data_IF_154130996182
#
_entry.id   IF_154130996182
#
_cell.length_a   1.000
_cell.length_b   1.000
_cell.length_c   1.000
_cell.angle_alpha   90.00
_cell.angle_beta   90.00
_cell.angle_gamma   90.00
#
_symmetry.space_group_name_H-M   'P 1'
#
loop_
_entity.id
_entity.type
_entity.pdbx_description
1 polymer ?
#
# COMPACT_ATOMS: atom_id res chain seq x y z
N UNK A 1 25.00 9.48 -1.97
CA UNK A 1 24.24 8.36 -2.73
C UNK A 1 23.18 10.14 -3.86
N UNK A 2 22.97 9.33 -4.89
CA UNK A 2 23.14 10.75 -5.83
C UNK A 2 20.88 10.74 -5.83
N UNK A 3 20.92 11.64 -5.43
CA UNK A 3 18.86 11.65 -4.85
C UNK A 3 18.32 11.44 -6.24
N UNK A 4 17.30 10.45 -7.26
CA UNK A 4 17.08 10.19 -8.07
C UNK A 4 15.58 11.23 -7.66
N UNK A 5 14.99 12.31 -8.71
CA UNK A 5 13.74 12.93 -8.70
C UNK A 5 12.93 12.14 -10.06
N UNK A 6 12.03 11.33 -9.61
CA UNK A 6 10.80 11.06 -10.39
C UNK A 6 9.26 10.85 -9.62
N UNK A 7 8.58 10.31 -10.76
CA UNK A 7 7.10 10.29 -10.14
C UNK A 7 7.01 8.58 -9.94
N UNK A 8 6.51 8.37 -8.81
CA UNK A 8 6.20 7.08 -8.42
C UNK A 8 4.85 6.79 -8.18
N UNK A 9 4.32 5.60 -9.20
CA UNK A 9 2.98 5.20 -9.44
C UNK A 9 2.77 3.84 -8.28
N UNK A 10 2.31 3.98 -7.43
CA UNK A 10 1.82 2.78 -6.71
C UNK A 10 0.82 1.95 -6.64
N UNK A 11 0.37 0.81 -6.84
CA UNK A 11 -1.10 0.15 -7.28
C UNK A 11 -1.32 -0.75 -6.40
N UNK A 12 -1.96 -0.90 -5.18
CA UNK A 12 -1.68 -1.88 -4.29
C UNK A 12 -3.35 -2.99 -5.40
N UNK A 13 -2.81 -4.21 -5.59
CA UNK A 13 -4.14 -5.13 -6.68
C UNK A 13 -4.60 -5.86 -5.75
N UNK A 14 -3.87 -6.40 -4.73
CA UNK A 14 -5.16 -7.31 -3.96
C UNK A 14 -4.63 -7.91 -2.67
N UNK A 15 -5.19 -8.15 -1.62
CA UNK A 15 -4.68 -8.32 -0.34
C UNK A 15 -4.59 -10.18 -0.08
N UNK A 16 -3.87 -10.79 0.84
CA UNK A 16 -3.70 -12.42 1.15
C UNK A 16 -3.76 -12.42 2.61
N UNK A 17 -4.16 -13.70 2.90
CA UNK A 17 -4.27 -13.96 4.55
C UNK A 17 -4.41 -12.59 5.56
N UNK A 18 -5.13 -11.80 5.65
CA UNK A 18 -5.26 -10.73 5.59
C UNK A 18 -6.59 -10.64 7.48
N UNK A 19 -5.85 -10.65 8.57
CA UNK A 19 -6.28 -11.23 9.47
C UNK A 19 -7.75 -10.67 9.80
N UNK A 20 -8.56 -11.14 10.19
CA UNK A 20 -9.98 -11.03 10.67
C UNK A 20 -10.15 -10.25 12.37
N UNK A 21 -10.48 -9.00 12.51
CA UNK A 21 -10.71 -8.57 13.28
C UNK A 21 -12.28 -8.19 14.20
N UNK A 22 -13.01 -8.28 12.85
CA UNK A 22 -14.85 -8.07 13.20
C UNK A 22 -15.36 -9.25 13.17
N UNK A 23 -14.95 -10.51 13.88
CA UNK A 23 -15.47 -11.76 13.65
C UNK A 23 -16.66 -12.28 12.60
N UNK A 24 -16.78 -11.21 11.50
CA UNK A 24 -17.62 -11.24 11.01
C UNK A 24 -17.02 -11.39 9.12
N UNK A 25 -17.69 -10.31 8.36
CA UNK A 25 -17.52 -9.92 7.06
C UNK A 25 -16.48 -8.68 6.87
N UNK A 26 -15.52 -8.74 6.57
CA UNK A 26 -14.69 -7.65 6.01
C UNK A 26 -14.67 -6.98 5.16
N UNK A 27 -14.37 -5.83 5.22
CA UNK A 27 -14.68 -4.91 3.47
C UNK A 27 -13.21 -4.16 3.76
N UNK A 28 -12.10 -4.50 3.66
CA UNK A 28 -10.52 -3.89 3.67
C UNK A 28 -10.52 -2.81 2.43
N UNK A 29 -9.68 -2.14 2.91
CA UNK A 29 -9.07 -1.09 2.07
C UNK A 29 -7.94 -0.33 2.38
N UNK A 30 -7.00 -0.02 1.38
CA UNK A 30 -5.54 0.37 1.85
C UNK A 30 -5.37 1.94 1.73
N UNK A 31 -4.39 2.05 2.91
CA UNK A 31 -4.09 3.84 3.02
C UNK A 31 -2.66 3.88 2.77
N UNK A 32 -1.97 4.66 1.55
CA UNK A 32 -0.58 4.96 1.56
C UNK A 32 -0.64 6.35 1.63
N UNK A 33 0.83 6.47 2.64
CA UNK A 33 1.08 7.71 3.17
C UNK A 33 2.48 7.70 2.49
N UNK A 34 2.90 8.39 2.17
CA UNK A 34 4.36 9.48 1.55
C UNK A 34 4.52 10.51 1.81
N UNK A 35 5.32 11.00 2.52
CA UNK A 35 5.47 12.45 3.13
C UNK A 35 4.44 12.90 4.16
N UNK A 36 3.86 14.29 3.22
CA UNK A 36 2.74 15.13 3.81
C UNK A 36 1.31 14.02 2.80
N UNK A 37 1.92 13.52 1.65
CA UNK A 37 0.90 13.10 1.05
C UNK A 37 -0.14 11.60 1.62
N UNK A 38 -1.32 11.44 1.63
CA UNK A 38 -2.05 10.30 1.99
C UNK A 38 -3.20 9.98 0.92
N UNK A 39 -3.45 9.11 0.43
CA UNK A 39 -4.39 8.84 -0.19
C UNK A 39 -4.64 7.23 0.10
N UNK A 40 -6.76 6.85 -0.14
CA UNK A 40 -6.87 5.36 0.09
C UNK A 40 -7.38 5.35 -0.82
N UNK A 41 -7.59 3.59 -1.03
CA UNK A 41 -8.16 2.71 -2.14
C UNK A 41 -9.76 2.82 -1.70
N UNK A 42 -10.64 2.90 -2.50
CA UNK A 42 -12.16 2.31 -2.07
C UNK A 42 -11.96 1.11 -1.38
N UNK A 43 -13.13 0.94 -0.46
CA UNK A 43 -13.16 -0.10 0.43
C UNK A 43 -13.56 -1.14 -1.02
N UNK A 44 -13.29 -2.47 -0.91
CA UNK A 44 -13.93 -3.54 -1.62
C UNK A 44 -14.97 -4.78 -1.19
N UNK A 45 -15.78 -4.18 -2.23
CA UNK A 45 -16.53 -5.49 -1.86
C UNK A 45 -16.70 -6.34 -3.19
N UNK A 46 -15.15 -6.58 -3.91
CA UNK A 46 -14.76 -7.15 -5.12
C UNK A 46 -15.11 -6.56 -6.48
N UNK A 47 -13.77 -6.78 -7.16
CA UNK A 47 -14.26 -6.48 -8.73
C UNK A 47 -13.72 -4.96 -9.36
N UNK A 48 -13.03 -4.46 -9.21
CA UNK A 48 -12.41 -3.57 -10.00
C UNK A 48 -11.65 -2.58 -9.76
N UNK A 49 -10.53 -2.05 -10.59
CA UNK A 49 -9.00 -2.74 -10.62
C UNK A 49 -8.17 -1.51 -10.59
N UNK A 50 -8.54 -0.45 -10.67
CA UNK A 50 -7.17 0.88 -11.01
C UNK A 50 -7.97 2.37 -9.78
N UNK A 51 -7.65 2.59 -8.85
CA UNK A 51 -7.45 3.91 -8.00
C UNK A 51 -5.76 4.36 -8.96
N UNK A 52 -6.56 5.33 -9.98
CA UNK A 52 -5.19 6.58 -9.66
C UNK A 52 -4.59 7.54 -9.11
N UNK A 53 -3.53 7.77 -8.82
CA UNK A 53 -3.03 8.91 -7.97
C UNK A 53 -1.88 9.36 -8.54
N UNK A 54 -1.85 10.52 -9.03
CA UNK A 54 -0.83 11.34 -9.61
C UNK A 54 -0.18 12.11 -8.26
N UNK A 55 0.89 11.44 -7.49
CA UNK A 55 1.09 12.42 -6.60
C UNK A 55 3.08 12.41 -6.48
N UNK A 56 3.91 13.33 -6.62
CA UNK A 56 5.39 13.05 -6.79
C UNK A 56 6.00 12.61 -5.16
N UNK A 57 7.02 11.97 -5.13
CA UNK A 57 7.38 12.10 -3.99
C UNK A 57 9.38 11.73 -3.90
N UNK A 58 10.02 12.42 -3.57
CA UNK A 58 11.86 12.16 -3.23
C UNK A 58 11.63 11.13 -1.72
N UNK A 59 11.42 10.42 -1.73
CA UNK A 59 11.83 9.53 -0.29
C UNK A 59 11.57 8.16 0.08
N UNK A 60 12.27 7.57 0.36
CA UNK A 60 12.87 6.08 0.47
C UNK A 60 11.55 5.27 0.40
N UNK A 61 10.95 5.52 1.47
CA UNK A 61 9.91 4.50 2.26
C UNK A 61 8.30 5.32 2.41
N UNK A 62 7.73 4.16 1.69
CA UNK A 62 5.99 4.81 1.69
C UNK A 62 5.49 3.85 2.91
N UNK A 63 4.45 4.48 3.68
CA UNK A 63 3.92 3.44 4.84
C UNK A 63 2.31 3.14 4.49
N UNK A 64 2.12 2.03 4.61
CA UNK A 64 1.27 1.25 3.98
C UNK A 64 0.20 0.55 5.26
N UNK A 65 -1.19 1.11 5.32
CA UNK A 65 -1.78 0.77 6.26
C UNK A 65 -3.78 0.15 5.39
N UNK A 66 -3.73 -0.86 6.17
CA UNK A 66 -4.83 -1.93 5.63
C UNK A 66 -6.11 -1.44 7.06
N UNK A 67 -7.06 -1.18 6.25
CA UNK A 67 -8.09 -0.73 7.32
C UNK A 67 -9.43 -1.71 7.04
N UNK A 68 -10.37 -2.32 7.77
CA UNK A 68 -11.76 -2.32 7.84
C UNK A 68 -12.71 -1.18 7.76
N UNK A 69 -13.12 -0.97 7.01
CA UNK A 69 -14.29 -0.37 6.77
C UNK A 69 -15.77 -0.77 7.32
N UNK A 70 -16.24 -2.22 7.66
CA UNK A 70 -16.91 -2.49 8.73
C UNK A 70 -17.09 -1.09 10.04
N UNK A 71 -18.26 -1.71 11.21
CA UNK A 71 -18.78 -0.47 11.65
C UNK A 71 -17.78 0.22 12.52
N UNK A 72 -16.58 -0.68 13.07
CA UNK A 72 -15.80 0.00 13.93
C UNK A 72 -14.53 0.60 13.22
N UNK A 73 -14.20 0.75 12.33
CA UNK A 73 -12.90 1.13 11.10
C UNK A 73 -12.28 0.68 11.71
N UNK A 74 -11.50 -0.22 11.91
CA UNK A 74 -10.38 -1.05 12.80
C UNK A 74 -9.48 -0.99 11.45
N UNK A 75 -7.76 -0.74 12.31
CA UNK A 75 -6.76 -1.22 11.09
C UNK A 75 -6.40 -3.04 11.68
N UNK A 76 -6.41 -3.33 10.33
CA UNK A 76 -5.86 -4.62 10.12
C UNK A 76 -4.26 -4.81 10.51
N UNK A 77 -3.88 -4.17 9.61
CA UNK A 77 -2.35 -4.20 10.04
C UNK A 77 -1.13 -3.24 9.03
N UNK A 78 -0.20 -2.65 9.20
CA UNK A 78 0.51 -2.25 8.77
C UNK A 78 1.69 -2.22 8.23
N UNK A 79 2.80 -1.17 7.47
CA UNK A 79 3.94 -1.14 7.85
C UNK A 79 4.71 -0.37 6.79
N UNK A 80 6.27 -0.09 6.32
CA UNK A 80 6.96 0.60 5.63
C UNK A 80 7.45 -0.22 4.43
N UNK A 81 6.72 -0.22 3.23
CA UNK A 81 7.19 -0.46 2.12
C UNK A 81 8.66 0.33 1.60
N UNK A 82 10.01 0.16 1.54
CA UNK A 82 10.95 0.76 0.99
C UNK A 82 10.66 0.45 -0.83
N UNK A 83 11.48 1.70 -1.38
CA UNK A 83 11.64 1.87 -2.62
C UNK A 83 12.46 2.34 -3.48
N UNK A 84 13.54 1.67 -2.69
CA UNK A 84 14.65 1.75 -3.66
C UNK A 84 15.07 0.98 -4.24
N UNK A 85 14.20 -0.03 -4.41
CA UNK A 85 14.70 -1.35 -5.39
C UNK A 85 13.48 -1.07 -6.94
N UNK A 86 12.75 -0.20 -6.60
CA UNK A 86 11.67 0.63 -7.68
C UNK A 86 11.95 1.51 -8.17
N UNK A 87 13.21 2.20 -6.89
CA UNK A 87 13.35 4.04 -7.92
C UNK A 87 15.42 3.05 -8.80
N UNK A 88 15.40 2.26 -8.49
CA UNK A 88 16.76 1.36 -9.58
C UNK A 88 16.02 0.74 -10.19
N UNK A 89 15.14 -0.12 -10.46
CA UNK A 89 14.73 -1.15 -11.86
C UNK A 89 13.97 -0.54 -12.88
N UNK A 90 13.28 0.82 -11.84
CA UNK A 90 12.02 1.37 -12.56
C UNK A 90 10.34 0.80 -12.50
N UNK A 91 10.80 -0.56 -12.18
CA UNK A 91 9.48 -1.63 -12.54
C UNK A 91 9.55 -2.04 -11.30
N UNK A 92 8.38 -2.36 -9.73
CA UNK A 92 8.89 -4.05 -9.21
C UNK A 92 7.41 -4.10 -9.09
N UNK A 93 7.02 -5.60 -9.09
CA UNK A 93 5.97 -6.22 -8.83
C UNK A 93 6.28 -6.85 -7.26
N UNK A 94 5.43 -6.74 -6.20
CA UNK A 94 5.54 -7.01 -4.87
C UNK A 94 4.88 -7.53 -3.55
N UNK A 95 4.63 -8.70 -3.37
CA UNK A 95 4.22 -9.28 -2.27
C UNK A 95 4.56 -8.58 -1.12
N UNK A 96 3.82 -6.93 -0.19
CA UNK A 96 4.19 -6.38 0.88
C UNK A 96 3.81 -7.17 2.07
N UNK A 97 4.36 -7.86 3.67
CA UNK A 97 3.75 -8.00 4.19
C UNK A 97 3.17 -7.27 5.15
N UNK A 98 2.25 -6.89 5.61
CA UNK A 98 1.89 -6.33 6.88
C UNK A 98 1.94 -6.83 8.20
N UNK A 99 1.71 -5.88 9.14
CA UNK A 99 2.09 -6.37 10.58
C UNK A 99 0.91 -5.56 11.42
N UNK A 100 0.44 -6.29 12.67
CA UNK A 100 -0.31 -5.07 13.59
C UNK A 100 0.46 -5.85 14.68
N UNK A 101 0.66 -4.95 15.58
CA UNK A 101 1.70 -5.02 16.88
C UNK A 101 2.71 -6.20 16.71
N UNK A 102 3.31 -6.41 15.52
CA UNK A 102 4.39 -6.94 15.53
C UNK A 102 4.10 -8.49 14.87
N UNK A 103 2.61 -8.55 14.99
CA UNK A 103 2.58 -10.21 14.49
C UNK A 103 1.60 -9.91 13.08
N UNK A 104 2.20 -11.03 11.91
CA UNK A 104 1.72 -10.81 10.86
C UNK A 104 0.46 -10.63 10.73
N UNK A 105 0.25 -9.89 9.82
CA UNK A 105 -1.27 -9.64 9.57
C UNK A 105 -1.86 -9.72 8.22
N UNK A 106 -1.06 -10.37 7.05
CA UNK A 106 -1.34 -10.77 5.75
C UNK A 106 -0.56 -9.97 4.74
N UNK A 107 -0.57 -9.78 3.51
CA UNK A 107 0.33 -9.20 2.84
C UNK A 107 -0.45 -8.66 1.34
N UNK A 108 -0.04 -7.81 0.97
CA UNK A 108 -0.74 -6.51 -0.37
C UNK A 108 0.02 -6.66 -1.10
N UNK A 109 -0.38 -7.16 -2.89
CA UNK A 109 0.11 -6.98 -3.84
C UNK A 109 0.40 -5.49 -4.20
N UNK A 110 1.87 -5.26 -4.10
CA UNK A 110 1.75 -3.49 -5.13
C UNK A 110 2.62 -4.61 -6.60
N UNK A 111 1.36 -3.35 -7.68
CA UNK A 111 2.79 -2.84 -8.67
C UNK A 111 3.19 -1.70 -8.64
N UNK A 112 4.73 -1.21 -8.37
CA UNK A 112 4.97 -0.35 -8.53
C UNK A 112 5.73 0.39 -9.95
N UNK A 113 5.59 1.36 -10.45
CA UNK A 113 6.17 1.99 -11.55
C UNK A 113 7.46 3.50 -10.98
N UNK A 114 8.31 3.22 -11.49
CA UNK A 114 9.29 4.81 -10.86
C UNK A 114 9.63 5.88 -12.28
N UNK A 115 8.96 6.73 -12.71
CA UNK A 115 9.35 7.39 -13.72
C UNK A 115 10.12 8.67 -13.59
N UNK A 116 12.06 8.01 -14.11
CA UNK A 116 12.99 9.12 -13.44
C UNK A 116 12.99 10.55 -14.42
N UNK A 117 13.00 11.30 -14.19
CA UNK A 117 13.22 13.11 -14.60
C UNK A 117 14.40 13.12 -15.25
#
# INVERSE_FOLDING_TARGET
MTQKIGVLVAIPIKGRKLINRSGGKQSPYVELKLSEQTKRTKASLIASVEPEWDQEASQLNMNVAVHDEGKKKELIGEGTLLLHEVVDKGELDVWFPIKSMETAAGDVYFELTFYAL
#
